data_IF_306548010645
#
_entry.id   IF_306548010645
#
_cell.length_a   1.000
_cell.length_b   1.000
_cell.length_c   1.000
_cell.angle_alpha   90.00
_cell.angle_beta   90.00
_cell.angle_gamma   90.00
#
_symmetry.space_group_name_H-M   'P 1'
#
loop_
_entity.id
_entity.type
_entity.pdbx_description
1 polymer ?
#
# COMPACT_ATOMS: atom_id res chain seq x y z
N UNK A 1 20.94 18.72 -56.95
CA UNK A 1 19.17 19.02 -56.82
C UNK A 1 19.07 17.30 -57.54
N UNK A 2 18.82 16.17 -57.53
CA UNK A 2 18.35 14.91 -58.30
C UNK A 2 17.63 14.47 -57.57
N UNK A 3 16.47 13.96 -58.53
CA UNK A 3 15.50 12.87 -58.41
C UNK A 3 14.35 12.65 -57.11
N UNK A 4 13.45 12.50 -57.66
CA UNK A 4 12.27 12.60 -57.13
C UNK A 4 11.55 10.68 -57.20
N UNK A 5 11.22 10.39 -56.52
CA UNK A 5 10.03 9.28 -56.14
C UNK A 5 10.18 7.97 -57.00
N UNK A 6 10.19 6.88 -56.64
CA UNK A 6 9.45 5.75 -56.95
C UNK A 6 8.70 4.86 -55.70
N UNK A 7 7.30 4.99 -55.36
CA UNK A 7 6.66 4.00 -55.62
C UNK A 7 6.51 2.72 -54.80
N UNK A 8 5.74 2.16 -53.75
CA UNK A 8 5.46 1.06 -53.57
C UNK A 8 4.47 0.93 -52.91
N UNK A 9 3.16 1.18 -52.93
CA UNK A 9 1.86 0.56 -51.55
C UNK A 9 2.11 -0.61 -51.68
N UNK A 10 2.40 -1.32 -50.31
CA UNK A 10 2.35 -2.38 -50.10
C UNK A 10 1.70 -2.86 -49.00
N UNK A 11 0.03 -3.02 -49.09
CA UNK A 11 -0.95 -3.85 -48.03
C UNK A 11 -0.46 -4.94 -47.34
N UNK A 12 -0.17 -4.30 -45.81
CA UNK A 12 -0.11 -5.23 -45.08
C UNK A 12 -1.00 -5.70 -44.28
N UNK A 13 -1.90 -6.69 -44.36
CA UNK A 13 -2.91 -7.56 -43.82
C UNK A 13 -2.28 -7.66 -41.98
N UNK A 14 -2.43 -6.81 -40.92
CA UNK A 14 -2.34 -7.03 -39.59
C UNK A 14 -3.30 -8.23 -39.27
N UNK A 15 -2.69 -9.62 -39.08
CA UNK A 15 -3.70 -10.15 -38.88
C UNK A 15 -4.00 -9.94 -37.40
N UNK A 16 -5.62 -9.79 -36.76
CA UNK A 16 -5.96 -10.34 -35.64
C UNK A 16 -5.65 -11.12 -35.04
N UNK A 17 -4.36 -11.04 -33.84
CA UNK A 17 -4.64 -12.53 -32.90
C UNK A 17 -2.84 -11.83 -32.31
N UNK A 18 -3.48 -11.39 -31.10
CA UNK A 18 -2.29 -11.26 -29.79
C UNK A 18 -3.37 -10.36 -28.33
N UNK A 19 -4.33 -10.87 -27.91
CA UNK A 19 -4.40 -10.65 -26.49
C UNK A 19 -3.20 -10.95 -25.48
N UNK A 20 -2.19 -10.51 -25.48
CA UNK A 20 -1.20 -10.63 -25.07
C UNK A 20 -1.02 -9.91 -23.24
N UNK A 21 -1.81 -10.72 -22.55
CA UNK A 21 -1.71 -9.98 -21.10
C UNK A 21 -0.57 -9.44 -21.00
N UNK A 22 -0.57 -8.62 -20.52
CA UNK A 22 0.10 -7.36 -19.50
C UNK A 22 -0.09 -7.87 -18.45
N UNK A 23 0.11 -8.73 -17.93
CA UNK A 23 0.36 -8.65 -16.21
C UNK A 23 1.28 -8.39 -15.96
N UNK A 24 1.34 -6.27 -15.45
CA UNK A 24 1.80 -5.94 -15.16
C UNK A 24 1.60 -6.75 -13.49
N UNK A 25 2.92 -7.66 -13.06
CA UNK A 25 3.21 -8.19 -11.82
C UNK A 25 3.04 -6.87 -10.98
N UNK A 26 2.31 -6.43 -10.59
CA UNK A 26 2.05 -5.71 -9.40
C UNK A 26 3.00 -6.16 -8.17
N UNK A 27 3.95 -5.56 -7.81
CA UNK A 27 4.45 -6.86 -6.34
C UNK A 27 3.86 -6.72 -5.43
N UNK A 28 3.10 -7.48 -4.88
CA UNK A 28 2.43 -7.90 -3.99
C UNK A 28 3.44 -7.71 -3.05
N UNK A 29 3.77 -6.71 -2.19
CA UNK A 29 4.02 -6.45 -1.15
C UNK A 29 2.90 -6.90 0.54
N UNK A 30 3.28 -8.01 0.43
CA UNK A 30 2.84 -8.32 1.79
C UNK A 30 3.69 -8.65 2.55
N UNK A 31 3.58 -7.98 4.23
CA UNK A 31 4.45 -7.99 5.53
C UNK A 31 3.85 -9.52 5.77
N UNK A 32 4.88 -10.74 6.09
CA UNK A 32 5.00 -11.58 6.83
C UNK A 32 5.07 -11.65 8.13
N UNK A 33 5.85 -10.55 9.17
CA UNK A 33 6.35 -10.71 10.17
C UNK A 33 6.69 -9.23 10.76
N UNK A 34 6.27 -8.86 12.26
CA UNK A 34 6.27 -7.14 12.71
C UNK A 34 8.11 -6.92 12.46
N UNK A 35 9.10 -7.96 11.82
CA UNK A 35 10.23 -7.24 11.50
C UNK A 35 10.32 -6.81 10.09
N UNK A 36 9.60 -7.00 9.66
CA UNK A 36 9.31 -6.62 7.64
C UNK A 36 8.28 -6.14 7.57
N UNK A 37 8.18 -5.09 7.96
CA UNK A 37 6.65 -4.24 7.73
C UNK A 37 7.19 -3.29 6.96
N UNK A 38 6.70 -3.60 5.12
CA UNK A 38 6.37 -2.18 4.28
C UNK A 38 5.89 -1.59 4.46
N UNK A 39 6.49 0.15 4.28
CA UNK A 39 5.58 1.11 4.44
C UNK A 39 5.74 2.09 3.33
N UNK A 40 5.09 2.94 2.55
CA UNK A 40 4.78 3.71 1.70
C UNK A 40 4.49 5.12 2.47
N UNK A 41 4.96 5.93 1.87
CA UNK A 41 4.61 7.78 2.33
C UNK A 41 5.25 7.99 0.80
N UNK A 42 5.20 9.83 1.03
CA UNK A 42 5.46 10.89 0.49
C UNK A 42 4.40 10.88 -0.53
N UNK A 43 3.10 10.84 -0.65
CA UNK A 43 2.11 11.20 -1.86
C UNK A 43 2.65 9.55 -3.40
N UNK A 44 1.52 9.02 -3.34
CA UNK A 44 1.80 8.04 -4.53
C UNK A 44 2.67 6.97 -4.48
N UNK A 45 3.19 6.54 -3.03
CA UNK A 45 4.14 5.98 -2.19
C UNK A 45 5.82 6.13 -3.36
N UNK A 46 6.17 7.03 -2.95
CA UNK A 46 7.44 7.71 -3.87
C UNK A 46 8.43 6.96 -2.98
N UNK A 47 8.20 7.50 -1.35
CA UNK A 47 9.36 6.72 -0.49
C UNK A 47 8.48 5.68 0.17
N UNK A 48 9.60 4.37 -0.13
CA UNK A 48 9.30 2.89 0.51
C UNK A 48 10.51 2.67 1.84
N UNK A 49 10.03 2.27 2.95
CA UNK A 49 10.73 1.91 3.61
C UNK A 49 9.93 0.58 4.52
N UNK A 50 11.24 -0.90 4.62
CA UNK A 50 11.00 -1.82 5.22
C UNK A 50 11.07 -1.22 7.31
N UNK A 51 9.95 -1.37 7.70
CA UNK A 51 10.18 -1.15 9.24
C UNK A 51 10.09 -2.52 10.39
N UNK A 52 10.96 -2.69 11.53
CA UNK A 52 10.73 -3.45 11.87
C UNK A 52 10.27 -2.90 13.55
N UNK A 53 9.11 -3.71 14.01
CA UNK A 53 8.81 -3.33 15.55
C UNK A 53 8.93 -3.79 16.71
N UNK A 54 9.18 -3.58 17.60
CA UNK A 54 9.70 -4.18 18.88
C UNK A 54 8.10 -5.39 19.31
N UNK A 55 8.27 -6.32 20.25
CA UNK A 55 7.58 -6.98 20.57
C UNK A 55 6.57 -5.93 21.53
N UNK A 56 7.12 -4.99 21.90
CA UNK A 56 6.06 -4.52 23.09
C UNK A 56 4.91 -3.79 21.70
N UNK A 57 5.53 -2.46 20.86
CA UNK A 57 5.04 -1.82 20.35
C UNK A 57 3.56 -2.89 19.43
N UNK A 58 4.48 -4.29 19.13
CA UNK A 58 3.01 -5.14 18.59
C UNK A 58 2.24 -5.46 19.58
N UNK A 59 2.78 -5.95 21.04
CA UNK A 59 1.61 -5.94 22.06
C UNK A 59 0.74 -4.88 22.33
N UNK A 60 1.01 -3.34 22.09
CA UNK A 60 -0.32 -2.36 21.61
C UNK A 60 -1.20 -2.39 21.03
N UNK A 61 -0.68 -2.97 19.57
CA UNK A 61 -1.37 -3.18 18.54
C UNK A 61 -2.74 -4.07 18.53
N UNK A 62 -1.65 -5.63 18.57
CA UNK A 62 -2.55 -6.85 18.95
C UNK A 62 -3.83 -6.42 20.10
N UNK A 63 -3.29 -5.64 21.30
CA UNK A 63 -3.91 -5.41 22.39
C UNK A 63 -5.48 -5.02 21.98
N UNK A 64 -5.41 -4.68 20.78
CA UNK A 64 -6.97 -4.39 20.21
C UNK A 64 -8.07 -5.37 20.52
N UNK A 65 -7.24 -7.09 19.74
CA UNK A 65 -8.37 -7.72 19.65
C UNK A 65 -8.15 -8.86 20.92
N UNK A 66 -7.91 -8.42 21.65
CA UNK A 66 -7.91 -9.07 23.10
C UNK A 66 -8.78 -9.66 23.73
N UNK A 67 -9.86 -9.62 23.45
CA UNK A 67 -11.20 -9.71 23.86
C UNK A 67 -12.20 -9.68 22.25
N UNK A 68 -12.23 -10.87 22.16
CA UNK A 68 -12.29 -11.62 20.72
C UNK A 68 -13.89 -10.96 20.34
N UNK A 69 -14.38 -10.33 18.59
CA UNK A 69 -15.50 -9.90 18.22
C UNK A 69 -16.18 -11.04 18.22
N UNK A 70 -17.64 -10.85 18.53
CA UNK A 70 -18.99 -11.57 18.78
C UNK A 70 -19.68 -11.08 17.70
N UNK A 71 -19.49 -10.17 17.03
CA UNK A 71 -20.42 -9.27 15.54
C UNK A 71 -19.63 -8.88 14.69
N UNK A 72 -19.61 -8.78 13.36
CA UNK A 72 -18.63 -8.37 12.30
C UNK A 72 -18.67 -7.06 12.45
N UNK A 73 -19.73 -5.88 12.83
CA UNK A 73 -19.48 -4.46 13.03
C UNK A 73 -18.74 -4.71 14.30
N UNK A 74 -18.59 -5.39 15.63
CA UNK A 74 -17.35 -5.80 16.73
C UNK A 74 -16.17 -5.54 15.98
N UNK A 75 -16.01 -6.53 15.04
CA UNK A 75 -14.53 -6.73 14.43
C UNK A 75 -13.96 -5.58 14.06
N UNK A 76 -15.34 -5.09 12.82
CA UNK A 76 -14.66 -4.15 12.19
C UNK A 76 -14.06 -3.15 13.05
N UNK A 77 -14.56 -2.53 14.28
CA UNK A 77 -14.37 -1.77 15.66
C UNK A 77 -13.04 -1.56 15.80
N UNK A 78 -12.69 -3.54 16.17
CA UNK A 78 -11.42 -3.32 16.39
C UNK A 78 -9.95 -3.46 15.32
N UNK A 79 -10.56 -3.77 14.01
CA UNK A 79 -9.60 -3.40 13.02
C UNK A 79 -9.50 -2.15 13.10
N UNK A 80 -10.82 -1.52 12.82
CA UNK A 80 -10.15 0.08 12.90
C UNK A 80 -9.48 0.62 14.09
N UNK A 81 -9.15 0.22 14.75
CA UNK A 81 -8.42 0.73 16.01
C UNK A 81 -7.06 0.23 15.96
N UNK A 82 -7.31 -1.24 15.40
CA UNK A 82 -5.59 -1.50 15.65
C UNK A 82 -5.01 -0.70 14.29
N UNK A 83 -5.32 -0.76 12.93
CA UNK A 83 -4.90 -0.05 11.45
C UNK A 83 -4.74 1.39 12.34
N UNK A 84 -5.54 2.35 12.92
CA UNK A 84 -4.99 3.67 13.72
C UNK A 84 -3.75 3.74 14.35
N UNK A 85 -3.57 2.77 15.34
CA UNK A 85 -3.05 2.49 16.25
C UNK A 85 -1.60 1.87 15.52
N UNK A 86 -1.38 0.96 14.28
CA UNK A 86 -0.20 1.08 13.73
C UNK A 86 0.09 2.04 13.20
N UNK A 87 -0.48 2.79 12.36
CA UNK A 87 0.32 4.57 11.77
C UNK A 87 0.63 5.85 13.19
N UNK A 88 0.33 5.05 14.25
CA UNK A 88 0.96 5.65 15.70
C UNK A 88 2.20 4.79 15.61
N UNK A 89 2.40 3.76 15.45
CA UNK A 89 3.56 2.85 15.94
C UNK A 89 4.66 3.44 14.73
N UNK A 90 4.30 2.71 13.57
CA UNK A 90 5.18 3.00 12.25
C UNK A 90 5.33 4.76 12.02
N UNK A 91 4.46 5.84 12.50
CA UNK A 91 5.09 7.03 12.46
C UNK A 91 6.18 7.23 13.28
N UNK A 92 6.67 6.50 14.39
CA UNK A 92 7.72 6.34 15.82
C UNK A 92 9.26 5.93 14.85
N UNK A 93 8.60 5.36 13.66
CA UNK A 93 10.09 4.67 12.16
C UNK A 93 10.26 5.27 11.69
N UNK A 94 9.28 6.46 10.69
CA UNK A 94 8.89 6.57 9.54
C UNK A 94 8.72 8.42 10.02
N UNK A 95 8.55 9.17 8.83
CA UNK A 95 8.47 10.78 8.72
C UNK A 95 6.58 10.59 8.94
N UNK A 96 6.26 9.53 9.02
CA UNK A 96 4.61 9.27 8.89
C UNK A 96 4.01 9.80 10.50
N UNK A 97 4.63 10.42 11.01
CA UNK A 97 3.99 10.88 12.43
C UNK A 97 3.87 12.93 11.82
N UNK A 98 4.12 13.07 11.26
CA UNK A 98 4.01 13.84 10.11
C UNK A 98 2.83 14.19 9.42
N UNK A 99 2.12 13.15 9.18
CA UNK A 99 0.73 12.95 8.56
C UNK A 99 -0.39 13.72 8.90
N UNK A 100 -0.65 14.11 7.83
CA UNK A 100 -2.30 15.36 7.79
C UNK A 100 -3.24 14.48 7.76
N UNK A 101 -4.23 14.28 8.43
CA UNK A 101 -5.64 13.87 7.85
C UNK A 101 -6.14 14.69 6.28
N UNK A 102 -6.67 13.86 5.38
CA UNK A 102 -7.05 14.22 4.22
C UNK A 102 -6.27 14.56 3.14
N UNK A 103 -6.42 14.26 1.68
CA UNK A 103 -5.74 14.11 0.41
C UNK A 103 -5.82 15.62 0.19
N UNK A 104 -4.85 16.28 0.97
CA UNK A 104 -4.87 17.90 0.74
C UNK A 104 -4.58 18.51 -0.87
N UNK A 105 -5.10 19.04 -2.06
CA UNK A 105 -5.01 19.73 -3.11
C UNK A 105 -4.04 20.23 -2.84
N UNK A 106 -2.75 20.59 -3.79
CA UNK A 106 -1.55 21.37 -3.93
C UNK A 106 -1.08 22.27 -3.10
N UNK A 107 -0.20 21.58 -2.40
CA UNK A 107 0.23 22.07 -1.01
C UNK A 107 0.36 21.23 -0.32
N UNK A 108 -0.47 20.35 -0.09
CA UNK A 108 0.05 19.11 1.14
C UNK A 108 1.01 18.04 1.02
N UNK A 109 1.84 18.12 -0.32
CA UNK A 109 2.86 17.13 -0.30
C UNK A 109 3.80 17.91 0.47
N UNK A 110 4.17 16.98 2.01
CA UNK A 110 5.56 17.56 2.63
C UNK A 110 5.82 16.05 3.10
N UNK A 111 7.27 15.66 3.63
CA UNK A 111 8.14 14.57 4.15
C UNK A 111 7.09 13.80 5.00
N UNK A 112 6.87 12.66 4.50
CA UNK A 112 5.86 11.68 5.93
C UNK A 112 4.92 11.70 5.40
N UNK A 113 4.06 12.61 4.43
CA UNK A 113 2.85 12.35 4.39
C UNK A 113 1.90 12.07 3.79
N UNK A 114 0.86 11.16 4.07
CA UNK A 114 0.24 10.07 3.21
C UNK A 114 -0.91 10.85 2.24
N UNK A 115 -0.82 10.20 1.24
CA UNK A 115 -2.24 10.01 0.27
C UNK A 115 -3.35 8.77 0.19
N UNK A 116 -4.66 8.61 -0.37
CA UNK A 116 -5.29 8.20 -0.50
C UNK A 116 -4.44 6.29 -0.82
N UNK A 117 -3.36 6.49 -2.12
CA UNK A 117 -2.26 5.43 -2.16
C UNK A 117 -1.41 4.92 -1.29
N UNK A 118 -1.07 5.79 -0.64
CA UNK A 118 -0.02 5.48 0.31
C UNK A 118 -0.60 4.63 1.52
N UNK A 119 -2.26 4.99 2.09
CA UNK A 119 -2.66 4.68 3.23
C UNK A 119 -3.48 3.25 2.67
N UNK A 120 -3.44 3.26 1.72
CA UNK A 120 -4.44 1.95 1.13
C UNK A 120 -3.27 0.74 0.92
N UNK A 121 -2.00 0.87 0.53
CA UNK A 121 -1.49 0.21 0.78
C UNK A 121 -0.37 -0.08 1.68
N UNK A 122 -0.85 0.72 2.97
CA UNK A 122 -0.43 0.72 4.35
C UNK A 122 -1.10 -0.23 5.18
N UNK A 123 -2.51 -0.10 4.93
CA UNK A 123 -3.06 -0.39 5.18
C UNK A 123 -3.75 -2.11 5.35
N UNK A 124 -3.39 -2.28 3.61
CA UNK A 124 -3.58 -3.67 3.24
C UNK A 124 -2.41 -4.62 3.66
N UNK A 125 -1.27 -3.93 4.31
CA UNK A 125 -0.19 -4.56 4.53
C UNK A 125 -0.39 -4.97 6.37
N UNK A 126 -0.99 -4.11 6.84
CA UNK A 126 -1.39 -4.39 8.18
C UNK A 126 -2.23 -5.44 8.28
N UNK A 127 -3.97 -5.20 7.37
CA UNK A 127 -4.69 -6.08 7.52
C UNK A 127 -4.42 -7.52 7.10
N UNK A 128 -2.58 -7.99 6.53
CA UNK A 128 -2.07 -9.11 6.44
C UNK A 128 -1.42 -9.64 7.24
N UNK A 129 -1.00 -8.48 8.18
CA UNK A 129 -0.31 -8.97 9.16
C UNK A 129 -1.25 -9.38 10.47
N UNK A 130 -2.16 -8.66 10.62
CA UNK A 130 -3.59 -8.95 11.78
C UNK A 130 -4.04 -10.78 11.00
N UNK A 131 -4.25 -10.48 9.90
CA UNK A 131 -4.38 -12.07 9.59
C UNK A 131 -3.42 -12.98 9.83
N UNK A 132 -2.24 -13.09 9.25
CA UNK A 132 -1.05 -13.75 9.59
C UNK A 132 -1.03 -14.16 11.12
N UNK A 133 -1.01 -13.24 11.95
CA UNK A 133 -1.34 -13.39 13.65
C UNK A 133 -2.59 -13.92 13.90
N UNK A 134 -3.63 -14.28 13.15
CA UNK A 134 -4.58 -15.21 13.55
C UNK A 134 -5.56 -13.91 14.27
N UNK A 135 -5.54 -12.80 14.27
CA UNK A 135 -5.97 -11.80 15.01
C UNK A 135 -7.70 -11.69 14.64
N UNK A 136 -7.45 -11.67 13.06
CA UNK A 136 -8.76 -11.75 11.92
C UNK A 136 -10.00 -12.61 12.21
N UNK A 137 -11.17 -12.81 12.16
CA UNK A 137 -12.05 -13.63 12.36
C UNK A 137 -13.17 -14.06 11.13
#
# INVERSE_FOLDING_TARGET
MHLKNALAAMSRFVPVLTCALWMHSSPTFAATSIDEIPVCYDFGCKSRQIVSITSEEWREVSGWFKTPADTPEAERQQIKQAVGWMEVVIGKHTPTHRDTGLDLDYGGEFPGQLDCIDESLNTTTYLRLFEHYGLLR
#
